data_IF_851626175500
#
_entry.id   IF_851626175500
#
_cell.length_a   1.000
_cell.length_b   1.000
_cell.length_c   1.000
_cell.angle_alpha   90.00
_cell.angle_beta   90.00
_cell.angle_gamma   90.00
#
_symmetry.space_group_name_H-M   'P 1'
#
loop_
_entity.id
_entity.type
_entity.pdbx_description
1 polymer ?
#
# COMPACT_ATOMS: atom_id res chain seq x y z
N UNK A 1 -24.69 19.70 -2.60
CA UNK A 1 -24.07 19.22 -2.79
C UNK A 1 -23.20 18.45 -3.12
N UNK A 2 -23.50 18.76 -2.91
CA UNK A 2 -22.81 18.65 -3.08
C UNK A 2 -22.11 18.34 -2.75
N UNK A 3 -22.47 18.28 -3.00
CA UNK A 3 -21.53 18.10 -3.34
C UNK A 3 -20.88 17.36 -2.85
N UNK A 4 -20.78 17.35 -2.96
CA UNK A 4 -20.76 17.09 -3.08
C UNK A 4 -19.53 16.90 -3.01
N UNK A 5 -19.92 17.02 -3.00
CA UNK A 5 -19.78 16.31 -2.94
C UNK A 5 -18.85 16.26 -3.30
N UNK A 6 -18.95 16.23 -3.25
CA UNK A 6 -18.59 16.37 -3.56
C UNK A 6 -18.15 15.93 -3.69
N UNK A 7 -17.74 16.09 -3.70
CA UNK A 7 -17.62 15.42 -3.84
C UNK A 7 -16.49 14.98 -4.09
N UNK A 8 -15.71 15.19 -3.22
CA UNK A 8 -14.63 14.94 -3.31
C UNK A 8 -14.49 14.09 -4.43
N UNK A 9 -13.84 13.69 -5.31
CA UNK A 9 -14.18 12.47 -6.05
C UNK A 9 -13.21 11.67 -4.92
N UNK A 10 -13.54 10.47 -5.03
CA UNK A 10 -13.18 9.42 -4.34
C UNK A 10 -11.71 9.62 -4.82
N UNK A 11 -10.36 9.45 -4.10
CA UNK A 11 -9.46 9.20 -5.03
C UNK A 11 -9.23 7.91 -5.96
N UNK A 12 -9.58 7.85 -6.86
CA UNK A 12 -10.10 6.42 -7.91
C UNK A 12 -8.49 6.14 -8.75
N UNK A 13 -7.90 5.67 -7.99
CA UNK A 13 -6.74 5.32 -8.32
C UNK A 13 -6.63 4.51 -9.65
N UNK A 14 -5.73 3.89 -10.31
CA UNK A 14 -5.72 2.70 -11.10
C UNK A 14 -4.24 2.03 -10.91
N UNK A 15 -3.82 1.39 -11.09
CA UNK A 15 -2.63 0.63 -10.84
C UNK A 15 -2.50 -0.74 -11.95
N UNK A 16 -1.85 -0.35 -13.23
CA UNK A 16 -1.51 -1.09 -13.88
C UNK A 16 -0.89 -2.91 -13.70
N UNK A 17 -1.26 -4.24 -13.98
CA UNK A 17 0.53 -4.75 -13.18
C UNK A 17 0.42 -5.48 -14.60
N UNK A 18 1.98 -4.95 -15.06
CA UNK A 18 2.31 -5.57 -15.90
C UNK A 18 3.44 -6.89 -15.43
N UNK A 19 3.40 -7.58 -15.80
CA UNK A 19 4.75 -8.52 -15.28
C UNK A 19 4.25 -9.61 -14.54
N UNK A 20 5.19 -10.15 -13.55
CA UNK A 20 5.45 -10.93 -12.35
C UNK A 20 5.19 -10.78 -11.59
N UNK A 21 6.03 -9.48 -10.95
CA UNK A 21 5.79 -8.76 -9.85
C UNK A 21 5.21 -7.14 -10.22
N UNK A 22 3.81 -6.85 -9.51
CA UNK A 22 3.22 -6.15 -9.27
C UNK A 22 3.81 -4.72 -8.33
N UNK A 23 4.19 -4.06 -8.88
CA UNK A 23 5.34 -2.80 -8.08
C UNK A 23 4.89 -1.67 -8.30
N UNK A 24 4.98 -0.61 -7.70
CA UNK A 24 4.52 0.84 -7.30
C UNK A 24 5.08 1.51 -6.80
N UNK A 25 5.54 2.24 -7.23
CA UNK A 25 6.53 3.51 -6.57
C UNK A 25 5.57 4.52 -5.74
N UNK A 26 5.72 4.71 -4.61
CA UNK A 26 4.90 5.65 -3.76
C UNK A 26 6.04 6.36 -2.64
N UNK A 27 6.13 7.80 -2.99
CA UNK A 27 6.83 8.62 -2.16
C UNK A 27 6.48 8.68 -0.59
N UNK A 28 7.52 7.85 -0.10
CA UNK A 28 7.73 7.90 1.67
C UNK A 28 8.56 8.53 1.60
N UNK A 29 7.67 9.78 3.17
CA UNK A 29 8.55 10.93 3.56
C UNK A 29 10.07 11.36 2.55
N UNK A 30 9.44 11.87 1.60
CA UNK A 30 10.16 12.45 0.63
C UNK A 30 11.51 11.23 -0.23
N UNK A 31 11.09 9.99 0.22
CA UNK A 31 11.74 8.81 -0.51
C UNK A 31 10.73 7.92 -1.58
N UNK A 32 11.38 7.65 -2.28
CA UNK A 32 10.77 7.21 -3.53
C UNK A 32 10.80 5.43 -3.17
N UNK A 33 9.91 4.76 -2.75
CA UNK A 33 10.15 3.49 -2.16
C UNK A 33 9.14 2.97 -2.99
N UNK A 34 9.81 1.39 -3.42
CA UNK A 34 9.31 0.48 -4.79
C UNK A 34 8.66 -0.24 -3.83
N UNK A 35 7.32 -0.34 -3.73
CA UNK A 35 6.49 -1.42 -2.97
C UNK A 35 6.13 -2.51 -4.05
N UNK A 36 6.31 -3.81 -3.55
CA UNK A 36 5.35 -4.87 -4.01
C UNK A 36 3.60 -4.67 -3.81
N UNK A 37 2.94 -5.11 -4.56
CA UNK A 37 1.50 -4.90 -4.53
C UNK A 37 1.05 -6.44 -4.04
N UNK A 38 0.63 -6.04 -2.95
CA UNK A 38 0.14 -7.31 -2.03
C UNK A 38 -1.23 -7.23 -1.22
N UNK A 39 -2.19 -7.63 -1.95
CA UNK A 39 -3.32 -7.94 -1.82
C UNK A 39 -3.93 -8.61 -0.51
N UNK A 40 -2.82 -9.67 -0.50
CA UNK A 40 -3.28 -10.27 1.09
C UNK A 40 -2.75 -10.42 1.88
N UNK A 41 -1.78 -8.82 1.84
CA UNK A 41 -0.88 -8.41 3.19
C UNK A 41 -2.28 -7.16 3.73
N UNK A 42 -2.67 -7.29 4.67
CA UNK A 42 -3.52 -6.76 5.65
C UNK A 42 -2.74 -4.99 5.80
N UNK A 43 -1.21 -5.29 5.93
CA UNK A 43 -0.69 -3.84 6.46
C UNK A 43 0.13 -3.85 5.62
N UNK A 44 0.60 -2.85 5.27
CA UNK A 44 1.77 -2.17 4.30
C UNK A 44 2.88 -2.13 5.24
N UNK A 45 3.80 -2.21 4.67
CA UNK A 45 5.03 -2.68 5.31
C UNK A 45 6.17 -1.98 4.33
N UNK A 46 7.11 -1.36 5.28
CA UNK A 46 9.10 -1.10 4.92
C UNK A 46 9.63 -1.97 5.36
N UNK A 47 10.41 -2.15 5.30
CA UNK A 47 11.74 -2.94 5.25
C UNK A 47 13.29 -1.98 5.88
N UNK A 48 12.60 -0.82 5.81
CA UNK A 48 14.05 -0.15 6.33
C UNK A 48 13.49 1.08 6.03
N UNK A 49 13.80 2.03 7.67
CA UNK A 49 13.58 2.95 8.65
C UNK A 49 14.64 3.38 9.31
N UNK A 50 14.62 4.73 9.07
CA UNK A 50 15.77 5.37 10.24
C UNK A 50 14.90 6.18 11.33
N UNK A 51 13.78 6.83 10.65
CA UNK A 51 13.46 7.77 11.36
C UNK A 51 12.84 7.47 12.93
N UNK A 52 11.89 7.96 13.62
CA UNK A 52 11.11 7.92 13.84
C UNK A 52 10.06 6.93 14.36
N UNK A 53 10.04 6.36 15.49
CA UNK A 53 8.81 5.78 15.68
C UNK A 53 7.59 6.00 16.63
N UNK A 54 6.39 5.00 16.44
CA UNK A 54 5.41 5.49 17.53
C UNK A 54 5.79 4.88 18.67
N UNK A 55 5.15 4.46 19.41
CA UNK A 55 4.93 3.98 20.59
C UNK A 55 4.16 2.89 20.51
N UNK A 56 3.12 2.19 19.13
CA UNK A 56 2.69 1.86 19.26
C UNK A 56 3.18 0.39 18.08
N UNK A 57 2.55 -0.32 18.99
CA UNK A 57 2.87 -1.65 18.21
C UNK A 57 2.09 -2.48 17.18
N UNK A 58 2.47 -3.71 16.45
CA UNK A 58 1.43 -4.66 15.85
C UNK A 58 1.96 -5.91 16.05
N UNK A 59 0.84 -6.79 16.16
CA UNK A 59 0.91 -8.07 16.39
C UNK A 59 0.60 -8.99 15.16
N UNK A 60 1.93 -9.27 14.51
CA UNK A 60 1.01 -10.13 12.94
C UNK A 60 1.67 -11.57 13.40
N UNK A 61 0.46 -12.32 12.28
CA UNK A 61 1.01 -13.77 12.64
C UNK A 61 1.17 -14.30 10.75
N UNK A 62 2.16 -14.62 10.93
CA UNK A 62 3.26 -15.58 9.88
C UNK A 62 2.33 -16.86 9.39
N UNK A 63 2.78 -16.99 8.66
CA UNK A 63 2.26 -18.23 7.58
C UNK A 63 2.44 -19.10 8.27
N UNK A 64 3.91 -19.64 9.26
CA UNK A 64 3.96 -20.63 10.22
C UNK A 64 2.93 -20.60 11.12
N UNK A 65 2.07 -19.79 11.60
CA UNK A 65 1.31 -20.00 13.03
C UNK A 65 1.89 -18.89 14.06
N UNK A 66 3.54 -18.55 13.53
CA UNK A 66 4.03 -17.58 14.69
C UNK A 66 3.65 -16.19 14.73
N UNK A 67 3.23 -15.88 15.73
CA UNK A 67 3.40 -14.36 16.06
C UNK A 67 4.51 -13.56 16.10
N UNK A 68 4.68 -12.46 15.82
CA UNK A 68 5.49 -11.54 16.27
C UNK A 68 5.25 -10.44 16.32
N UNK A 69 5.75 -9.26 17.15
CA UNK A 69 5.46 -8.04 17.11
C UNK A 69 6.65 -6.71 16.66
N UNK A 70 6.12 -6.46 16.08
CA UNK A 70 6.12 -5.40 15.39
C UNK A 70 6.11 -3.40 15.26
N UNK A 71 6.74 -2.61 15.51
CA UNK A 71 6.66 -1.54 15.59
C UNK A 71 6.15 -0.78 14.43
N UNK A 72 5.37 0.53 14.54
CA UNK A 72 4.90 0.98 13.63
C UNK A 72 5.84 2.16 13.63
N UNK A 73 5.50 3.07 12.18
CA UNK A 73 6.64 4.47 12.40
C UNK A 73 5.37 5.59 12.50
N UNK A 74 5.94 6.58 13.10
CA UNK A 74 5.24 7.79 13.00
C UNK A 74 4.70 8.15 11.84
N UNK A 75 3.44 8.48 11.57
CA UNK A 75 2.87 8.98 10.50
C UNK A 75 3.65 9.96 9.77
N UNK A 76 3.71 9.41 8.68
CA UNK A 76 5.00 9.80 7.26
C UNK A 76 3.44 10.09 6.57
N UNK A 77 4.31 11.50 5.61
CA UNK A 77 3.69 11.70 4.58
C UNK A 77 4.03 10.88 3.09
N UNK A 78 3.06 10.57 2.54
CA UNK A 78 2.91 9.95 1.45
C UNK A 78 2.62 10.74 0.57
N UNK A 79 3.02 10.38 -0.97
CA UNK A 79 2.52 10.89 -2.11
C UNK A 79 2.66 9.89 -3.36
N UNK A 80 1.43 10.06 -4.28
CA UNK A 80 1.13 9.11 -4.82
C UNK A 80 0.26 9.81 -6.12
N UNK A 81 0.49 9.91 -7.33
CA UNK A 81 -0.03 10.36 -8.37
C UNK A 81 -0.86 11.62 -7.83
N UNK A 82 -0.50 12.67 -7.42
CA UNK A 82 -0.78 13.66 -6.93
C UNK A 82 -1.39 13.70 -5.43
N UNK A 83 -1.59 12.50 -4.77
CA UNK A 83 -2.46 12.42 -3.94
C UNK A 83 -1.56 12.51 -2.97
N UNK A 84 -2.00 13.20 -1.71
CA UNK A 84 -0.99 13.01 -0.41
C UNK A 84 -1.90 12.38 0.82
N UNK A 85 -1.40 11.35 1.26
CA UNK A 85 -2.07 11.09 2.76
C UNK A 85 -0.88 10.70 3.99
N UNK A 86 -1.30 10.32 5.12
CA UNK A 86 -0.45 9.92 6.23
C UNK A 86 -0.66 8.25 6.34
N UNK A 87 0.64 7.71 6.67
CA UNK A 87 0.48 6.65 7.21
C UNK A 87 1.50 5.86 7.65
N UNK A 88 1.01 5.43 9.12
CA UNK A 88 1.84 5.01 9.59
C UNK A 88 2.08 3.22 9.31
N UNK A 89 3.78 2.60 9.06
CA UNK A 89 3.56 1.72 8.30
C UNK A 89 4.17 1.02 9.44
N UNK A 90 4.13 -0.36 9.47
CA UNK A 90 5.02 -1.30 9.83
C UNK A 90 6.39 -1.43 9.38
N UNK A 91 7.47 -1.68 10.01
CA UNK A 91 8.88 -2.28 9.98
C UNK A 91 9.18 -3.76 10.07
N UNK A 92 9.29 -4.24 8.97
CA UNK A 92 9.55 -5.36 9.19
C UNK A 92 10.91 -6.08 8.45
N UNK A 93 11.92 -5.72 9.04
CA UNK A 93 13.35 -5.93 8.17
C UNK A 93 13.32 -7.39 7.71
N UNK A 94 12.84 -8.54 7.93
CA UNK A 94 12.42 -9.71 7.27
C UNK A 94 12.05 -9.67 6.16
N UNK A 95 11.48 -8.79 5.81
CA UNK A 95 10.61 -8.82 5.06
C UNK A 95 11.53 -8.37 3.38
N UNK A 96 11.33 -9.51 2.14
CA UNK A 96 12.26 -9.18 1.82
C UNK A 96 12.28 -8.19 0.46
N UNK A 97 11.00 -7.40 0.43
CA UNK A 97 10.64 -6.01 -0.24
C UNK A 97 9.80 -5.45 0.35
N UNK A 98 9.43 -3.86 0.28
CA UNK A 98 8.15 -2.96 0.89
C UNK A 98 6.67 -3.80 0.17
N UNK A 99 6.10 -3.68 1.01
CA UNK A 99 4.63 -4.44 0.68
C UNK A 99 3.75 -3.42 0.91
N UNK A 100 2.82 -3.24 -0.51
CA UNK A 100 1.83 -2.09 -0.04
C UNK A 100 0.68 -3.43 0.13
N UNK A 101 -0.29 -2.78 1.04
CA UNK A 101 -1.07 -3.84 1.62
C UNK A 101 -2.72 -3.41 1.50
N UNK A 102 -3.53 -3.49 1.70
CA UNK A 102 -4.96 -3.62 1.41
C UNK A 102 -5.15 -2.14 2.45
N UNK A 103 -4.63 -1.80 3.41
CA UNK A 103 -4.83 -0.55 3.98
C UNK A 103 -4.46 0.58 3.06
N UNK A 104 -3.68 0.86 2.48
CA UNK A 104 -3.31 1.38 1.77
C UNK A 104 -3.95 2.07 0.32
N UNK A 105 -4.21 0.18 -0.27
CA UNK A 105 -5.08 0.09 -1.54
C UNK A 105 -6.06 0.32 -1.61
N UNK A 106 -7.21 0.43 0.20
CA UNK A 106 -8.27 0.64 -0.12
C UNK A 106 -8.34 2.16 0.11
N UNK A 107 -7.52 2.83 0.36
CA UNK A 107 -7.39 4.20 1.26
C UNK A 107 -7.38 4.97 -0.19
N UNK A 108 -6.65 4.64 -1.10
CA UNK A 108 -6.38 5.31 -2.60
C UNK A 108 -8.02 4.73 -3.08
N UNK A 109 -8.68 4.19 -2.78
CA UNK A 109 -9.48 3.54 -3.88
C UNK A 109 -9.22 2.78 -5.01
N UNK A 110 -7.92 2.45 -4.58
CA UNK A 110 -7.39 1.73 -6.09
C UNK A 110 -8.17 0.34 -6.82
N UNK A 111 -7.86 0.23 -8.19
CA UNK A 111 -8.10 -0.99 -9.09
C UNK A 111 -6.89 -1.26 -9.24
N UNK A 112 -7.09 -2.66 -9.28
CA UNK A 112 -5.71 -3.29 -10.08
C UNK A 112 -6.28 -3.71 -11.13
N UNK A 113 -5.30 -3.63 -12.37
CA UNK A 113 -5.67 -4.53 -13.57
C UNK A 113 -4.49 -5.09 -13.81
N UNK A 114 -4.83 -6.12 -14.50
CA UNK A 114 -3.57 -6.73 -14.95
C UNK A 114 -3.75 -6.39 -16.94
N UNK A 115 -2.18 -5.55 -16.96
CA UNK A 115 -2.59 -4.74 -18.41
C UNK A 115 -1.77 -5.52 -19.15
N UNK A 116 -1.04 -5.31 -20.26
CA UNK A 116 -0.38 -5.94 -21.29
C UNK A 116 -0.67 -7.29 -21.57
N UNK A 117 -1.81 -7.96 -21.40
CA UNK A 117 -2.02 -9.56 -21.98
C UNK A 117 -2.91 -9.09 -23.18
N UNK A 118 -2.58 -10.15 -24.09
CA UNK A 118 -3.13 -10.38 -25.33
C UNK A 118 -4.57 -10.84 -24.97
N UNK A 119 -4.84 -11.39 -23.91
CA UNK A 119 -6.05 -12.02 -23.30
C UNK A 119 -6.87 -11.08 -23.53
N UNK A 120 -8.34 -11.74 -23.56
CA UNK A 120 -9.38 -10.74 -24.31
C UNK A 120 -10.00 -10.22 -23.44
N UNK A 121 -9.28 -10.51 -21.92
CA UNK A 121 -9.78 -9.59 -20.92
C UNK A 121 -8.62 -9.61 -19.50
N UNK A 122 -8.45 -8.58 -19.30
CA UNK A 122 -7.56 -8.24 -18.42
C UNK A 122 -8.46 -9.01 -16.95
N UNK A 123 -7.51 -9.01 -16.08
CA UNK A 123 -8.12 -9.17 -14.41
C UNK A 123 -7.69 -8.32 -13.99
N UNK A 124 -8.71 -7.87 -13.48
CA UNK A 124 -9.19 -6.98 -12.67
C UNK A 124 -9.90 -7.11 -11.26
N UNK A 125 -8.55 -6.63 -10.40
CA UNK A 125 -8.81 -6.53 -8.92
C UNK A 125 -9.57 -5.33 -8.12
N UNK A 126 -10.73 -5.11 -7.91
CA UNK A 126 -10.88 -3.98 -7.37
C UNK A 126 -10.91 -4.11 -5.76
N UNK A 127 -10.28 -3.37 -5.16
CA UNK A 127 -10.08 -3.47 -4.09
C UNK A 127 -10.69 -1.68 -3.36
N UNK A 128 -11.67 -1.96 -2.42
CA UNK A 128 -12.64 -0.91 -2.01
C UNK A 128 -12.56 -0.97 -0.38
N UNK A 129 -13.29 0.11 0.40
CA UNK A 129 -12.79 0.04 1.80
C UNK A 129 -14.26 -0.34 2.27
#
# INVERSE_FOLDING_TARGET
MFETALLQPPLLSQITITGLEPRVQLDVASRSENFLVDTGATYSVLTSYSGAFSSQTCTILGATGKTTTKRLTQALLCCWDGQIFSYQFLVVPECPTPLLGRDILTKLGTTLMMGSFSAPRALQLLVTT
#
